data_IF_371276030969
#
_entry.id   IF_371276030969
#
_cell.length_a   1.000
_cell.length_b   1.000
_cell.length_c   1.000
_cell.angle_alpha   90.00
_cell.angle_beta   90.00
_cell.angle_gamma   90.00
#
_symmetry.space_group_name_H-M   'P 1'
#
loop_
_entity.id
_entity.type
_entity.pdbx_description
1 polymer ?
#
# COMPACT_ATOMS: atom_id res chain seq x y z
N UNK A 1 -7.86 32.59 27.51
CA UNK A 1 -7.42 32.13 26.15
C UNK A 1 -7.07 30.64 26.17
N UNK A 2 -7.85 29.62 26.41
CA UNK A 2 -8.80 29.30 25.87
C UNK A 2 -8.79 29.33 24.19
N UNK A 3 -8.20 28.44 23.24
CA UNK A 3 -8.82 27.98 21.85
C UNK A 3 -8.15 26.57 22.13
N UNK A 4 -8.76 25.01 22.56
CA UNK A 4 -8.49 24.07 22.00
C UNK A 4 -9.86 23.95 21.44
N UNK A 5 -10.55 24.00 20.09
CA UNK A 5 -11.91 23.90 19.35
C UNK A 5 -11.43 22.28 19.69
N UNK A 6 -12.55 21.72 20.05
CA UNK A 6 -12.82 20.90 20.08
C UNK A 6 -13.64 20.46 18.85
N UNK A 7 -12.74 20.03 18.34
CA UNK A 7 -13.55 18.91 17.10
C UNK A 7 -14.34 17.99 17.35
N UNK A 8 -15.69 18.65 17.27
CA UNK A 8 -17.04 17.94 16.97
C UNK A 8 -17.32 17.26 15.78
N UNK A 9 -16.70 16.26 15.89
CA UNK A 9 -17.08 15.36 14.24
C UNK A 9 -18.55 15.06 14.09
N UNK A 10 -19.33 16.39 13.99
CA UNK A 10 -20.83 16.19 13.85
C UNK A 10 -21.23 16.12 12.40
N UNK A 11 -21.21 14.58 11.93
CA UNK A 11 -22.15 14.05 10.79
C UNK A 11 -21.56 13.02 10.42
N UNK A 12 -21.70 11.92 10.55
CA UNK A 12 -21.45 10.13 10.04
C UNK A 12 -21.92 10.76 8.75
N UNK A 13 -21.49 11.07 7.58
CA UNK A 13 -21.73 11.15 6.20
C UNK A 13 -20.99 9.90 6.00
N UNK A 14 -22.02 8.92 5.22
CA UNK A 14 -21.41 7.61 5.15
C UNK A 14 -20.29 7.21 4.91
N UNK A 15 -19.49 6.84 5.37
CA UNK A 15 -17.76 6.49 4.98
C UNK A 15 -18.52 5.65 3.69
N UNK A 16 -17.64 6.00 2.37
CA UNK A 16 -17.39 5.40 1.44
C UNK A 16 -16.68 3.87 2.09
N UNK A 17 -17.54 3.16 1.68
CA UNK A 17 -17.58 1.67 1.40
C UNK A 17 -16.02 1.01 0.86
N UNK A 18 -15.65 2.59 -0.19
CA UNK A 18 -14.88 1.68 -1.42
C UNK A 18 -13.84 2.94 -0.94
N UNK A 19 -12.77 2.90 -2.53
CA UNK A 19 -11.60 3.76 -2.62
C UNK A 19 -12.02 4.75 -4.17
N UNK A 20 -13.19 4.15 -4.67
CA UNK A 20 -13.25 4.85 -5.94
C UNK A 20 -13.85 6.31 -5.23
N UNK A 21 -12.92 7.29 -5.12
CA UNK A 21 -13.21 9.16 -4.49
C UNK A 21 -13.25 9.50 -5.63
N UNK A 22 -13.55 11.23 -5.54
CA UNK A 22 -13.44 11.86 -6.96
C UNK A 22 -12.42 12.89 -5.86
N UNK A 23 -10.99 12.67 -6.79
CA UNK A 23 -9.88 13.65 -5.84
C UNK A 23 -9.79 15.01 -6.16
N UNK A 24 -10.87 15.59 -6.71
CA UNK A 24 -11.01 17.08 -6.34
C UNK A 24 -12.28 17.36 -5.51
N UNK A 25 -12.70 16.51 -4.66
CA UNK A 25 -13.92 16.88 -4.19
C UNK A 25 -13.80 16.61 -2.69
N UNK A 26 -13.96 18.08 -1.79
CA UNK A 26 -13.27 18.37 -0.56
C UNK A 26 -13.78 18.01 0.60
N UNK A 27 -14.85 17.19 0.71
CA UNK A 27 -16.21 16.60 1.56
C UNK A 27 -16.41 15.01 1.91
N UNK A 28 -15.84 14.60 0.72
CA UNK A 28 -15.89 13.22 0.56
C UNK A 28 -15.00 12.48 1.07
N UNK A 29 -15.09 10.88 1.77
CA UNK A 29 -13.91 9.96 1.75
C UNK A 29 -13.64 9.59 3.05
N UNK A 30 -14.18 10.71 4.49
CA UNK A 30 -14.36 10.39 6.00
C UNK A 30 -12.67 10.58 6.03
N UNK A 31 -12.04 10.12 7.61
CA UNK A 31 -10.92 10.58 7.79
C UNK A 31 -9.98 9.20 8.27
N UNK A 32 -9.28 8.97 8.08
CA UNK A 32 -8.43 7.74 8.50
C UNK A 32 -7.23 8.22 9.35
N UNK A 33 -7.03 7.44 10.15
CA UNK A 33 -5.47 7.80 10.92
C UNK A 33 -4.26 6.54 10.33
N UNK A 34 -3.10 7.14 9.83
CA UNK A 34 -2.13 6.31 9.61
C UNK A 34 -0.88 6.98 9.96
N UNK A 35 0.22 5.87 10.39
CA UNK A 35 1.24 6.07 10.57
C UNK A 35 2.24 6.94 9.46
N UNK A 36 3.10 7.84 9.58
CA UNK A 36 4.16 8.69 8.63
C UNK A 36 4.57 7.37 7.65
N UNK A 37 5.57 6.41 7.97
CA UNK A 37 5.88 5.61 7.55
C UNK A 37 4.80 4.42 6.63
N UNK A 38 3.44 4.66 7.01
CA UNK A 38 2.75 3.82 6.24
C UNK A 38 2.13 4.27 4.98
N UNK A 39 2.23 5.77 5.11
CA UNK A 39 1.92 6.61 3.48
C UNK A 39 3.38 6.89 2.69
N UNK A 40 4.57 6.64 3.11
CA UNK A 40 5.49 6.34 2.45
C UNK A 40 5.31 5.29 1.29
N UNK A 41 5.37 4.28 2.15
CA UNK A 41 4.88 2.80 1.65
C UNK A 41 4.04 2.92 0.25
N UNK A 42 2.93 3.37 0.86
CA UNK A 42 1.64 4.21 -0.14
C UNK A 42 2.50 4.84 -0.83
N UNK A 43 3.05 5.77 -0.84
CA UNK A 43 3.74 6.44 -1.93
C UNK A 43 4.49 5.98 -3.23
N UNK A 44 5.68 5.13 -2.40
CA UNK A 44 6.52 4.59 -3.03
C UNK A 44 5.58 3.12 -4.09
N UNK A 45 4.44 2.24 -3.90
CA UNK A 45 3.65 1.48 -4.22
C UNK A 45 3.06 2.20 -5.82
N UNK A 46 2.81 3.22 -5.00
CA UNK A 46 1.62 4.18 -6.70
C UNK A 46 3.11 4.47 -7.43
N UNK A 47 4.10 4.72 -7.00
CA UNK A 47 5.03 5.50 -7.98
C UNK A 47 5.72 4.20 -8.73
N UNK A 48 5.87 2.83 -8.42
CA UNK A 48 6.45 1.77 -8.86
C UNK A 48 5.32 1.49 -10.07
N UNK A 49 4.11 1.54 -9.33
CA UNK A 49 2.89 1.23 -10.44
C UNK A 49 2.59 2.06 -11.52
N UNK A 50 2.25 3.16 -11.59
CA UNK A 50 2.78 4.39 -12.28
C UNK A 50 3.96 3.85 -13.47
N UNK A 51 5.21 3.53 -12.71
CA UNK A 51 6.69 3.73 -13.46
C UNK A 51 6.52 2.37 -14.31
N UNK A 52 5.55 1.31 -14.01
CA UNK A 52 5.81 -0.07 -14.71
C UNK A 52 4.64 0.34 -15.67
N UNK A 53 3.50 0.27 -15.63
CA UNK A 53 2.33 0.86 -16.71
C UNK A 53 2.87 1.78 -17.82
N UNK A 54 3.83 2.66 -17.87
CA UNK A 54 4.57 3.42 -18.87
C UNK A 54 5.79 2.65 -19.43
N UNK A 55 6.48 2.16 -18.07
CA UNK A 55 7.64 1.07 -18.61
C UNK A 55 7.23 0.25 -19.81
N UNK A 56 6.40 -0.69 -19.48
CA UNK A 56 5.62 -1.71 -20.44
C UNK A 56 4.59 -1.48 -21.27
N UNK A 57 4.03 -0.28 -21.60
CA UNK A 57 3.13 0.29 -22.36
C UNK A 57 1.58 -0.83 -21.59
N UNK A 58 1.63 -1.07 -20.62
CA UNK A 58 -0.11 -1.63 -19.91
C UNK A 58 -0.79 -0.75 -20.14
N UNK A 59 -2.08 -1.50 -20.59
CA UNK A 59 -3.25 -0.57 -20.88
C UNK A 59 -3.98 -0.32 -19.44
N UNK A 60 -3.30 -0.91 -18.69
CA UNK A 60 -4.21 -1.40 -16.86
C UNK A 60 -3.88 0.65 -16.50
N UNK A 61 -5.21 0.62 -15.64
CA UNK A 61 -4.75 2.36 -15.01
C UNK A 61 -4.23 1.69 -13.49
N UNK A 62 -2.95 3.04 -13.62
CA UNK A 62 -2.14 2.43 -12.03
C UNK A 62 -3.20 2.65 -10.92
N UNK A 63 -3.81 4.08 -11.20
CA UNK A 63 -4.74 4.41 -9.42
C UNK A 63 -5.90 3.39 -9.48
N UNK A 64 -7.08 2.73 -10.75
CA UNK A 64 -7.61 1.59 -10.33
C UNK A 64 -7.15 0.64 -10.15
N UNK A 65 -5.70 0.40 -10.31
CA UNK A 65 -5.62 -1.14 -9.32
C UNK A 65 -4.68 -0.77 -8.09
N UNK A 66 -4.13 0.35 -7.75
CA UNK A 66 -4.41 0.99 -6.43
C UNK A 66 -5.45 0.75 -5.18
N UNK A 67 -6.56 0.99 -5.94
CA UNK A 67 -7.63 1.13 -5.13
C UNK A 67 -8.96 -0.40 -5.59
N UNK A 68 -8.38 -1.07 -6.02
CA UNK A 68 -9.29 -2.23 -6.43
C UNK A 68 -8.79 -3.29 -5.34
N UNK A 69 -9.74 -4.22 -4.96
CA UNK A 69 -9.44 -5.82 -4.45
C UNK A 69 -8.81 -6.79 -5.32
N UNK A 70 -7.55 -6.98 -4.32
CA UNK A 70 -6.35 -7.86 -5.20
C UNK A 70 -6.58 -9.33 -4.49
N UNK A 71 -6.46 -10.90 -4.98
CA UNK A 71 -6.11 -11.87 -4.62
C UNK A 71 -4.90 -12.17 -3.72
N UNK A 72 -3.76 -10.96 -4.38
CA UNK A 72 -2.30 -10.47 -3.83
C UNK A 72 -2.32 -10.66 -2.22
N UNK A 73 -3.47 -10.14 -2.31
CA UNK A 73 -3.54 -8.99 -0.60
C UNK A 73 -4.71 -9.57 0.27
N UNK A 74 -5.33 -10.31 -0.47
CA UNK A 74 -5.79 -11.31 0.18
C UNK A 74 -7.60 -10.18 0.18
N UNK A 75 -7.71 -10.09 -0.66
CA UNK A 75 -9.31 -9.07 -1.30
C UNK A 75 -8.91 -8.01 -0.69
N UNK A 76 -8.09 -7.34 0.12
CA UNK A 76 -7.70 -5.73 0.24
C UNK A 76 -7.11 -5.07 -1.04
N UNK A 77 -7.57 -4.06 -0.69
CA UNK A 77 -6.84 -2.86 -2.15
C UNK A 77 -5.35 -2.54 -1.38
N UNK A 78 -4.21 -2.25 -2.71
CA UNK A 78 -3.43 -1.67 -2.62
C UNK A 78 -2.90 -0.91 -1.40
N UNK A 79 -3.88 0.03 -1.83
CA UNK A 79 -3.52 1.56 -0.87
C UNK A 79 -4.20 1.06 0.42
N UNK A 80 -4.39 -0.40 0.94
CA UNK A 80 -4.78 -0.15 2.56
C UNK A 80 -4.16 -1.51 3.05
N UNK A 81 -3.77 -2.49 2.05
CA UNK A 81 -2.62 -3.71 2.38
C UNK A 81 -1.22 -3.13 2.51
N UNK A 82 -0.96 -1.77 1.99
CA UNK A 82 0.57 -1.23 1.71
C UNK A 82 0.61 -0.62 3.10
N UNK A 83 -0.08 -0.29 4.14
CA UNK A 83 0.03 0.47 5.02
C UNK A 83 1.12 -0.51 6.06
N UNK A 84 0.62 -1.75 5.75
CA UNK A 84 1.93 -2.94 5.81
C UNK A 84 2.77 -2.99 5.28
N UNK A 85 4.29 -3.23 5.93
CA UNK A 85 5.43 -3.67 5.16
C UNK A 85 5.73 -4.98 4.81
N UNK A 86 4.92 -6.12 5.03
CA UNK A 86 4.70 -7.17 4.28
C UNK A 86 4.14 -6.98 2.65
N UNK A 87 3.20 -6.42 2.65
CA UNK A 87 2.09 -6.00 1.40
C UNK A 87 2.90 -5.27 0.78
N UNK A 88 3.43 -4.09 1.29
CA UNK A 88 4.30 -3.00 0.47
C UNK A 88 5.54 -3.72 -0.11
N UNK A 89 6.16 -4.44 0.25
CA UNK A 89 7.45 -5.53 -0.23
C UNK A 89 6.81 -6.20 -1.30
N UNK A 90 5.75 -6.70 -1.26
CA UNK A 90 5.20 -7.42 -2.06
C UNK A 90 4.88 -7.35 -3.37
N UNK A 91 3.93 -5.86 -3.29
CA UNK A 91 3.47 -4.76 -4.52
C UNK A 91 4.67 -4.72 -5.25
N UNK A 92 5.93 -4.07 -4.30
CA UNK A 92 7.53 -3.34 -4.80
C UNK A 92 7.83 -4.88 -5.83
N UNK A 93 8.17 -6.03 -5.80
CA UNK A 93 8.62 -7.29 -6.35
C UNK A 93 7.53 -7.28 -7.13
N UNK A 94 6.26 -7.31 -7.63
CA UNK A 94 5.69 -6.98 -8.78
C UNK A 94 5.72 -6.46 -10.01
N UNK A 95 5.94 -5.31 -9.48
CA UNK A 95 6.47 -4.06 -10.50
C UNK A 95 7.75 -3.89 -10.84
N UNK A 96 8.22 -4.54 -9.56
CA UNK A 96 9.99 -4.12 -10.00
C UNK A 96 10.46 -5.37 -11.15
N UNK A 97 9.78 -6.61 -11.00
CA UNK A 97 10.10 -7.66 -11.62
C UNK A 97 9.30 -7.52 -12.42
N UNK A 98 7.92 -6.93 -12.76
CA UNK A 98 7.18 -7.40 -14.01
C UNK A 98 6.61 -8.81 -14.19
N UNK A 99 6.13 -8.87 -12.85
CA UNK A 99 4.94 -9.96 -12.80
C UNK A 99 3.84 -10.08 -12.86
N UNK A 100 2.63 -11.29 -12.77
CA UNK A 100 1.11 -10.58 -12.97
C UNK A 100 0.67 -9.21 -11.52
N UNK A 101 -0.02 -8.60 -12.17
CA UNK A 101 -1.00 -7.97 -11.66
C UNK A 101 -1.02 -8.29 -10.19
N UNK A 102 -2.12 -9.07 -10.68
CA UNK A 102 -2.78 -10.16 -9.08
C UNK A 102 -2.24 -11.40 -9.16
N UNK A 103 -0.84 -11.13 -8.93
CA UNK A 103 0.18 -12.73 -8.66
C UNK A 103 -0.34 -13.44 -7.60
N UNK A 104 -0.12 -14.73 -7.91
CA UNK A 104 -0.92 -15.51 -6.46
C UNK A 104 0.32 -15.56 -5.06
N UNK A 105 -0.04 -15.07 -4.20
CA UNK A 105 0.18 -14.80 -2.87
C UNK A 105 1.24 -15.77 -2.43
N UNK A 106 1.07 -17.29 -2.50
CA UNK A 106 2.16 -18.33 -2.18
C UNK A 106 3.36 -17.86 -2.69
N UNK A 107 3.04 -17.83 -4.46
CA UNK A 107 4.69 -17.88 -5.39
C UNK A 107 5.46 -16.14 -4.66
N UNK A 108 4.75 -15.39 -4.28
CA UNK A 108 5.35 -13.48 -3.96
C UNK A 108 6.03 -14.19 -2.37
N UNK A 109 5.24 -14.76 -1.68
CA UNK A 109 5.62 -15.37 -0.20
C UNK A 109 6.82 -15.86 -0.04
N UNK A 110 7.60 -17.02 -1.25
CA UNK A 110 8.38 -17.43 -1.81
C UNK A 110 9.37 -16.35 -1.77
N UNK A 111 9.41 -15.89 -2.49
CA UNK A 111 10.33 -14.62 -3.34
C UNK A 111 10.51 -13.53 -1.62
N UNK A 112 10.03 -13.13 -0.76
CA UNK A 112 9.76 -12.35 0.36
C UNK A 112 10.27 -13.24 1.59
N UNK A 113 9.90 -14.27 1.56
CA UNK A 113 10.29 -15.24 2.14
C UNK A 113 11.71 -15.62 2.46
N UNK A 114 12.60 -15.23 1.38
CA UNK A 114 14.09 -15.76 1.46
C UNK A 114 15.13 -14.85 2.13
N UNK A 115 14.98 -14.98 3.59
CA UNK A 115 16.22 -14.25 4.78
C UNK A 115 17.03 -15.24 4.72
N UNK A 116 18.37 -14.27 4.54
CA UNK A 116 19.29 -14.63 3.99
C UNK A 116 19.65 -15.07 5.22
N UNK A 117 20.17 -16.58 5.68
CA UNK A 117 20.99 -17.48 6.72
C UNK A 117 22.41 -16.54 6.78
N UNK A 118 22.23 -15.74 7.88
CA UNK A 118 23.75 -15.89 8.59
C UNK A 118 23.92 -15.20 9.80
N UNK A 119 23.31 -16.22 10.79
CA UNK A 119 23.62 -15.78 12.06
C UNK A 119 25.56 -15.83 11.98
N UNK A 120 26.10 -14.77 11.98
CA UNK A 120 27.73 -15.08 12.54
C UNK A 120 27.49 -13.48 13.76
N UNK A 121 27.41 -14.09 14.73
CA UNK A 121 28.12 -13.05 15.80
C UNK A 121 29.34 -13.91 16.32
N UNK A 122 30.61 -13.34 15.75
CA UNK A 122 31.47 -13.29 16.53
C UNK A 122 31.44 -13.28 18.23
N UNK A 123 32.56 -14.21 18.55
CA UNK A 123 32.79 -13.76 19.91
C UNK A 123 33.70 -12.42 20.39
N UNK A 124 33.30 -11.99 21.32
CA UNK A 124 33.67 -10.76 21.90
C UNK A 124 34.97 -11.62 22.95
N UNK A 125 36.15 -11.97 22.27
CA UNK A 125 36.99 -12.32 22.98
C UNK A 125 38.18 -10.81 23.90
N UNK A 126 38.10 -11.26 25.30
CA UNK A 126 38.47 -10.38 26.49
C UNK A 126 38.24 -8.90 26.22
#
# INVERSE_FOLDING_TARGET
MSDAADFEFDNPLPTPTGWELDPLEENSGGIITVQRVSLVRIVCVAAEAGARMQREGLSDDPVSWMISPLELFGGLAPIEACLERLPCSKAILVHGLGLALDADPASIDRLVGNKRSAKHREPVHA
#
